data_IF_956356562961
#
_entry.id   IF_956356562961
#
_cell.length_a   1.000
_cell.length_b   1.000
_cell.length_c   1.000
_cell.angle_alpha   90.00
_cell.angle_beta   90.00
_cell.angle_gamma   90.00
#
_symmetry.space_group_name_H-M   'P 1'
#
loop_
_entity.id
_entity.type
_entity.pdbx_description
1 polymer ?
#
# COMPACT_ATOMS: atom_id res chain seq x y z
N UNK A 1 20.08 14.31 -6.38
CA UNK A 1 18.90 14.05 -6.28
C UNK A 1 17.42 14.02 -5.99
N UNK A 2 17.64 15.28 -6.59
CA UNK A 2 16.32 15.91 -6.96
C UNK A 2 15.61 15.38 -8.23
N UNK A 3 16.38 15.70 -9.37
CA UNK A 3 16.26 14.78 -10.35
C UNK A 3 15.41 13.65 -10.61
N UNK A 4 16.64 13.06 -9.78
CA UNK A 4 16.12 10.77 -9.53
C UNK A 4 14.45 11.11 -8.58
N UNK A 5 14.46 11.88 -7.58
CA UNK A 5 13.37 11.82 -7.09
C UNK A 5 11.78 12.38 -7.41
N UNK A 6 12.36 13.11 -8.82
CA UNK A 6 10.89 13.45 -9.78
C UNK A 6 11.15 12.44 -10.73
N UNK A 7 12.15 11.90 -11.28
CA UNK A 7 12.11 10.58 -12.36
C UNK A 7 11.23 9.58 -11.67
N UNK A 8 11.29 9.11 -10.07
CA UNK A 8 10.66 8.06 -9.50
C UNK A 8 9.30 8.36 -9.14
N UNK A 9 8.82 9.41 -8.74
CA UNK A 9 7.50 10.38 -8.79
C UNK A 9 6.89 10.06 -10.04
N UNK A 10 7.32 10.36 -11.16
CA UNK A 10 6.96 9.84 -12.64
C UNK A 10 6.64 8.57 -12.49
N UNK A 11 7.10 8.04 -12.69
CA UNK A 11 6.97 6.51 -12.60
C UNK A 11 6.16 5.89 -11.52
N UNK A 12 5.73 6.54 -10.22
CA UNK A 12 5.00 5.68 -9.83
C UNK A 12 3.46 6.06 -10.08
N UNK A 13 3.49 7.84 -10.22
CA UNK A 13 2.31 8.19 -11.13
C UNK A 13 1.82 6.84 -12.44
N UNK A 14 2.49 7.15 -13.43
CA UNK A 14 2.27 6.51 -14.26
C UNK A 14 1.96 5.00 -14.38
N UNK A 15 2.75 4.09 -13.12
CA UNK A 15 2.17 3.23 -13.13
C UNK A 15 0.61 3.05 -12.08
N UNK A 16 0.55 4.15 -10.79
CA UNK A 16 -0.82 4.44 -10.36
C UNK A 16 -1.73 4.55 -11.39
N UNK A 17 -1.63 5.69 -12.49
CA UNK A 17 -2.91 5.76 -13.29
C UNK A 17 -2.80 5.18 -14.37
N UNK A 18 -2.24 4.42 -14.96
CA UNK A 18 -2.22 3.31 -15.57
C UNK A 18 -3.27 1.87 -15.02
N UNK A 19 -3.08 1.72 -13.84
CA UNK A 19 -3.66 1.01 -13.21
C UNK A 19 -5.20 1.18 -12.60
N UNK A 20 -5.23 2.30 -12.39
CA UNK A 20 -6.73 3.03 -11.99
C UNK A 20 -7.58 3.60 -13.08
N UNK A 21 -6.87 3.90 -14.02
CA UNK A 21 -7.94 4.90 -15.41
C UNK A 21 -8.01 4.40 -16.61
N UNK A 22 -6.99 2.94 -16.74
CA UNK A 22 -5.98 2.82 -17.99
C UNK A 22 -5.84 3.46 -19.12
N UNK A 23 -5.22 4.98 -18.48
CA UNK A 23 -4.84 6.02 -19.03
C UNK A 23 -3.10 5.99 -18.98
N UNK A 24 -2.52 6.49 -20.61
CA UNK A 24 -0.84 6.19 -20.06
C UNK A 24 -0.88 7.58 -20.83
N UNK A 25 -0.54 8.63 -19.81
CA UNK A 25 -0.01 9.65 -20.59
C UNK A 25 1.51 9.80 -20.49
N UNK A 26 2.38 10.21 -21.80
CA UNK A 26 3.68 9.92 -21.45
C UNK A 26 4.63 10.48 -19.77
N UNK A 27 5.47 9.89 -20.20
CA UNK A 27 6.53 10.34 -18.59
C UNK A 27 6.89 11.64 -18.26
N UNK A 28 7.17 12.52 -19.28
CA UNK A 28 7.21 13.94 -19.47
C UNK A 28 5.85 14.91 -18.71
N UNK A 29 5.11 14.11 -18.81
CA UNK A 29 3.51 14.95 -18.30
C UNK A 29 3.81 14.87 -16.54
N UNK A 30 4.25 13.30 -16.24
CA UNK A 30 3.96 12.86 -15.12
C UNK A 30 5.31 14.04 -14.38
N UNK A 31 6.11 14.39 -15.18
CA UNK A 31 7.31 14.71 -14.55
C UNK A 31 7.24 16.40 -14.22
N UNK A 32 6.27 16.75 -15.48
CA UNK A 32 5.96 18.30 -15.40
C UNK A 32 4.63 18.97 -14.08
N UNK A 33 4.09 17.61 -13.87
CA UNK A 33 3.01 17.45 -12.46
C UNK A 33 3.85 17.66 -11.46
N UNK A 34 4.80 16.67 -11.33
CA UNK A 34 5.29 16.78 -10.16
C UNK A 34 6.11 18.14 -10.05
N UNK A 35 6.89 18.33 -11.07
CA UNK A 35 7.28 20.10 -10.78
C UNK A 35 6.38 21.00 -10.38
N UNK A 36 5.22 21.02 -11.25
CA UNK A 36 3.95 21.92 -10.90
C UNK A 36 3.27 22.32 -9.45
N UNK A 37 3.31 20.60 -8.81
CA UNK A 37 2.74 20.46 -7.70
C UNK A 37 3.99 20.65 -6.46
N UNK A 38 5.53 20.66 -6.59
CA UNK A 38 6.77 20.84 -5.94
C UNK A 38 6.56 22.55 -5.95
N UNK A 39 6.43 23.36 -6.81
CA UNK A 39 6.32 24.51 -7.14
C UNK A 39 5.30 25.34 -6.45
N UNK A 40 3.93 25.00 -6.43
CA UNK A 40 3.09 25.51 -5.60
C UNK A 40 2.95 25.05 -4.44
N UNK A 41 3.55 24.00 -3.73
CA UNK A 41 4.00 23.74 -2.43
C UNK A 41 5.18 24.52 -2.19
N UNK A 42 5.64 24.77 -2.41
CA UNK A 42 6.93 25.57 -2.30
C UNK A 42 6.42 27.40 -2.25
N UNK A 43 5.61 28.06 -2.91
CA UNK A 43 4.79 28.85 -3.09
C UNK A 43 3.94 28.93 -1.91
N UNK A 44 3.17 27.81 -1.04
CA UNK A 44 2.52 28.09 -0.17
C UNK A 44 2.86 27.82 1.22
N UNK A 45 4.31 27.71 1.25
CA UNK A 45 5.13 28.01 2.61
C UNK A 45 5.44 26.68 2.55
N UNK A 46 5.71 25.43 2.36
CA UNK A 46 5.60 23.72 2.23
C UNK A 46 6.36 24.09 3.70
N UNK A 47 7.49 24.86 4.05
CA UNK A 47 8.73 24.52 4.87
C UNK A 47 7.78 24.45 6.29
N UNK A 48 6.77 25.24 6.62
CA UNK A 48 5.79 25.24 8.01
C UNK A 48 4.71 24.19 8.39
N UNK A 49 4.72 23.59 6.92
CA UNK A 49 4.13 22.40 7.26
C UNK A 49 4.43 20.69 6.41
N UNK A 50 5.90 20.90 6.44
CA UNK A 50 6.52 19.82 5.99
C UNK A 50 6.51 18.60 6.81
N UNK A 51 6.50 19.12 8.23
CA UNK A 51 6.52 17.74 9.34
C UNK A 51 5.03 17.16 9.28
N UNK A 52 3.54 17.55 8.86
CA UNK A 52 2.86 17.33 8.79
C UNK A 52 2.50 16.45 7.77
N UNK A 53 2.69 16.82 6.71
CA UNK A 53 3.77 16.03 5.19
C UNK A 53 3.84 14.60 4.91
N UNK A 54 4.94 14.97 5.84
CA UNK A 54 5.63 13.91 6.41
C UNK A 54 5.26 13.11 7.13
N UNK A 55 4.67 12.93 7.92
CA UNK A 55 3.77 12.48 8.82
C UNK A 55 2.93 11.27 7.95
N UNK A 56 1.97 12.50 7.69
CA UNK A 56 1.25 11.83 6.44
C UNK A 56 1.37 10.47 5.96
N UNK A 57 2.83 10.97 4.91
CA UNK A 57 3.19 10.03 3.99
C UNK A 57 3.99 9.26 4.65
N UNK A 58 4.61 9.35 5.66
CA UNK A 58 5.08 7.64 6.37
C UNK A 58 4.49 7.07 7.32
N UNK A 59 3.05 7.76 7.63
CA UNK A 59 1.74 6.87 7.92
C UNK A 59 1.27 5.59 6.78
N UNK A 60 1.09 6.41 5.67
CA UNK A 60 0.49 5.66 5.08
C UNK A 60 1.86 4.70 4.41
N UNK A 61 2.67 4.94 4.27
CA UNK A 61 4.16 3.85 3.72
C UNK A 61 4.25 2.87 5.23
N UNK A 62 3.97 2.97 6.03
CA UNK A 62 3.77 2.29 7.43
C UNK A 62 2.96 1.32 7.50
N UNK A 63 1.67 1.36 6.97
CA UNK A 63 0.30 0.84 7.07
C UNK A 63 0.65 -0.02 5.93
N UNK A 64 1.19 -0.11 4.68
CA UNK A 64 1.31 -0.99 3.46
C UNK A 64 2.56 -1.37 4.33
N UNK A 65 3.30 -1.30 4.98
CA UNK A 65 4.51 -2.51 5.39
C UNK A 65 3.96 -2.98 6.36
N UNK A 66 2.72 -2.78 7.24
CA UNK A 66 2.24 -3.79 8.05
C UNK A 66 1.36 -4.44 7.17
N UNK A 67 0.71 -4.16 5.99
CA UNK A 67 -0.36 -5.55 4.66
C UNK A 67 0.78 -6.18 4.82
N UNK A 68 2.24 -5.79 4.11
CA UNK A 68 2.76 -6.92 3.49
C UNK A 68 3.78 -7.73 4.67
N UNK A 69 4.10 -7.45 6.11
CA UNK A 69 4.63 -7.79 7.03
C UNK A 69 3.43 -9.23 7.55
N UNK A 70 1.91 -9.15 7.43
CA UNK A 70 0.77 -9.75 7.93
C UNK A 70 0.74 -10.52 7.00
N UNK A 71 0.94 -10.31 5.83
CA UNK A 71 0.60 -11.16 4.63
C UNK A 71 1.76 -12.54 4.63
N UNK A 72 3.21 -12.17 4.91
CA UNK A 72 4.62 -13.06 4.46
C UNK A 72 4.70 -13.44 5.97
N UNK A 73 4.15 -13.15 7.20
CA UNK A 73 4.58 -13.93 8.68
C UNK A 73 3.67 -14.44 9.02
N UNK A 74 2.66 -14.21 8.63
CA UNK A 74 1.30 -14.62 9.45
C UNK A 74 0.10 -15.27 8.47
N UNK A 75 -0.47 -14.63 7.11
CA UNK A 75 -1.03 -15.24 6.11
C UNK A 75 -0.54 -16.29 5.40
N UNK A 76 0.71 -16.35 4.67
CA UNK A 76 1.45 -17.19 4.17
C UNK A 76 1.60 -18.72 4.63
N UNK A 77 2.58 -18.42 6.17
CA UNK A 77 2.53 -19.65 6.92
C UNK A 77 0.85 -19.97 7.17
N UNK A 78 -0.23 -19.61 7.68
CA UNK A 78 -1.35 -20.18 7.74
C UNK A 78 -2.22 -20.76 6.63
N UNK A 79 -1.80 -20.54 5.35
CA UNK A 79 -1.90 -21.11 4.18
C UNK A 79 -3.23 -20.21 4.11
N UNK A 80 -3.67 -18.92 4.23
CA UNK A 80 -4.44 -17.95 3.52
C UNK A 80 -4.21 -17.78 2.20
N UNK A 81 -2.45 -16.76 2.30
CA UNK A 81 -2.15 -15.98 0.93
C UNK A 81 -1.29 -17.54 0.64
N UNK A 82 -1.36 -17.52 -0.92
CA UNK A 82 -0.45 -18.46 -1.53
C UNK A 82 0.73 -18.67 -0.93
N UNK A 83 1.34 -19.46 -1.08
CA UNK A 83 3.22 -19.67 -0.70
C UNK A 83 4.06 -19.09 -1.89
N UNK A 84 3.37 -18.92 -2.85
CA UNK A 84 4.57 -18.28 -3.99
C UNK A 84 4.29 -16.57 -4.51
N UNK A 85 5.04 -15.78 -4.93
CA UNK A 85 4.58 -14.86 -5.41
C UNK A 85 4.28 -14.59 -6.84
N UNK A 86 3.17 -14.56 -7.09
CA UNK A 86 2.66 -14.40 -8.38
C UNK A 86 3.00 -12.56 -8.98
N UNK A 87 3.51 -12.69 -10.38
CA UNK A 87 4.35 -11.46 -10.84
C UNK A 87 3.42 -11.44 -12.19
N UNK A 88 2.38 -12.48 -12.72
CA UNK A 88 1.82 -12.15 -14.26
C UNK A 88 0.76 -11.38 -13.80
N UNK A 89 0.06 -10.04 -14.07
CA UNK A 89 -0.58 -9.33 -14.04
C UNK A 89 -2.01 -10.19 -14.37
N UNK A 90 -2.01 -10.73 -15.45
CA UNK A 90 -3.01 -11.47 -15.86
C UNK A 90 -4.06 -12.39 -15.04
N UNK A 91 -3.39 -12.84 -14.23
CA UNK A 91 -3.43 -13.96 -12.81
C UNK A 91 -4.03 -13.43 -11.77
N UNK A 92 -3.50 -11.59 -11.63
CA UNK A 92 -3.85 -11.14 -10.45
C UNK A 92 -5.33 -10.19 -10.40
N UNK A 93 -5.92 -9.99 -9.62
CA UNK A 93 -7.19 -9.08 -9.56
C UNK A 93 -6.72 -7.69 -9.50
N UNK A 94 -7.23 -6.97 -9.75
CA UNK A 94 -7.24 -5.32 -9.84
C UNK A 94 -6.78 -4.88 -8.46
N UNK A 95 -7.38 -5.28 -8.04
CA UNK A 95 -7.85 -4.69 -6.32
C UNK A 95 -7.61 -5.61 -5.74
N UNK A 96 -6.80 -5.85 -4.85
CA UNK A 96 -6.61 -6.99 -3.63
C UNK A 96 -7.15 -6.21 -2.15
N UNK A 97 -8.22 -6.18 -2.23
CA UNK A 97 -8.85 -5.59 -0.58
C UNK A 97 -8.05 -6.21 0.69
N UNK A 98 -7.24 -7.18 0.67
CA UNK A 98 -6.61 -7.41 2.00
C UNK A 98 -5.71 -6.53 2.21
N UNK A 99 -4.74 -6.36 0.70
CA UNK A 99 -3.42 -5.03 1.33
C UNK A 99 -4.16 -3.54 1.15
N UNK A 100 -5.00 -3.40 -0.12
CA UNK A 100 -5.35 -1.93 0.08
C UNK A 100 -6.78 -1.66 0.59
N UNK A 101 -7.21 -2.38 1.26
CA UNK A 101 -8.05 -2.30 2.48
C UNK A 101 -7.06 -2.42 3.93
N UNK A 102 -6.51 -2.65 3.80
CA UNK A 102 -5.82 -3.02 5.39
C UNK A 102 -4.90 -1.63 5.49
N UNK A 103 -4.17 -1.48 4.20
CA UNK A 103 -3.53 -0.07 4.35
C UNK A 103 -4.57 1.15 4.36
N UNK A 104 -5.76 1.55 3.78
CA UNK A 104 -6.37 2.68 3.54
C UNK A 104 -6.73 2.64 5.26
N UNK A 105 -7.25 1.78 6.00
CA UNK A 105 -8.19 1.35 7.42
C UNK A 105 -7.31 1.81 8.27
N UNK A 106 -6.01 1.96 8.24
CA UNK A 106 -4.67 2.02 9.12
C UNK A 106 -4.29 3.05 9.04
N UNK A 107 -4.41 3.78 7.42
CA UNK A 107 -3.91 4.97 7.35
C UNK A 107 -4.84 6.48 7.91
N UNK A 108 -6.27 5.47 8.03
CA UNK A 108 -7.35 6.97 8.39
C UNK A 108 -7.59 6.58 9.78
N UNK A 109 -7.24 5.87 10.35
CA UNK A 109 -7.08 5.30 11.59
C UNK A 109 -5.82 6.39 12.71
N UNK A 110 -4.87 5.91 11.77
CA UNK A 110 -3.19 6.60 12.35
C UNK A 110 -2.84 8.04 12.13
N UNK A 111 -3.73 8.94 11.13
CA UNK A 111 -3.85 10.30 10.56
C UNK A 111 -4.87 10.87 11.80
N UNK A 112 -6.14 9.91 12.27
CA UNK A 112 -6.82 10.60 12.96
C UNK A 112 -6.43 10.52 14.51
N UNK A 113 -5.30 9.67 14.64
CA UNK A 113 -4.36 9.61 15.72
C UNK A 113 -2.96 10.65 15.78
N UNK A 114 -2.47 10.94 15.14
CA UNK A 114 -2.00 12.07 14.39
C UNK A 114 -2.41 13.33 14.85
N UNK A 115 -4.08 13.67 14.00
CA UNK A 115 -4.90 14.56 14.64
C UNK A 115 -4.94 14.73 15.57
N UNK A 116 -4.99 14.19 16.84
CA UNK A 116 -4.85 13.84 18.31
C UNK A 116 -6.27 13.48 18.80
N UNK A 117 -6.99 13.16 17.70
CA UNK A 117 -8.77 12.45 17.80
C UNK A 117 -8.69 11.74 19.10
N UNK A 118 -7.46 10.90 19.29
CA UNK A 118 -7.52 9.89 20.08
C UNK A 118 -6.53 9.78 21.19
N UNK A 119 -6.61 11.55 21.67
CA UNK A 119 -5.60 11.74 22.43
C UNK A 119 -4.09 12.04 22.42
N UNK A 120 -2.77 12.82 23.21
CA UNK A 120 -1.45 12.95 23.15
C UNK A 120 -0.77 11.77 22.93
N UNK A 121 -1.20 10.68 23.59
CA UNK A 121 -0.51 9.29 23.99
C UNK A 121 -0.39 8.85 22.77
N UNK A 122 -1.75 8.61 21.70
CA UNK A 122 -2.30 7.75 20.83
C UNK A 122 -1.18 8.86 19.42
N UNK A 123 -1.22 10.13 19.47
CA UNK A 123 -0.69 11.21 18.74
C UNK A 123 0.97 10.54 19.09
N UNK A 124 1.55 10.66 19.83
CA UNK A 124 3.21 10.57 20.15
C UNK A 124 3.18 8.78 19.69
N UNK A 125 2.15 7.63 19.45
CA UNK A 125 2.67 6.79 18.91
C UNK A 125 1.84 6.26 17.59
N UNK A 126 1.91 7.03 16.95
CA UNK A 126 1.02 7.11 15.70
C UNK A 126 1.49 5.81 14.51
N UNK A 127 2.70 6.40 14.58
CA UNK A 127 3.10 5.26 13.56
C UNK A 127 2.78 3.78 14.07
N UNK A 128 3.38 3.69 15.48
CA UNK A 128 2.77 2.08 15.34
C UNK A 128 1.70 1.65 15.57
N UNK A 129 0.83 2.70 15.62
CA UNK A 129 -0.57 2.72 14.97
C UNK A 129 -1.30 2.18 14.26
N UNK A 130 -0.58 2.71 12.96
CA UNK A 130 -0.63 2.59 11.79
C UNK A 130 -0.28 0.96 11.43
N UNK A 131 1.13 0.45 12.07
CA UNK A 131 1.84 -0.64 11.68
C UNK A 131 1.02 -1.73 12.17
N UNK A 132 0.24 -1.73 13.87
CA UNK A 132 -0.43 -2.17 14.49
C UNK A 132 -1.91 -2.83 13.87
N UNK A 133 -2.64 -1.50 13.53
CA UNK A 133 -4.22 -1.72 12.72
C UNK A 133 -4.00 -1.98 11.38
N UNK A 134 -2.77 -1.99 10.40
CA UNK A 134 -2.77 -2.69 9.22
C UNK A 134 -2.61 -4.20 9.23
N UNK A 135 -1.59 -4.64 10.21
CA UNK A 135 -1.46 -5.97 10.12
C UNK A 135 -3.04 -6.83 10.85
N UNK A 136 -3.28 -6.12 11.37
CA UNK A 136 -4.56 -6.56 12.32
C UNK A 136 -5.62 -6.35 11.07
N UNK A 137 -6.02 -5.66 10.27
CA UNK A 137 -6.67 -5.20 9.48
C UNK A 137 -6.51 -6.61 8.09
N UNK A 138 -5.16 -6.27 7.68
CA UNK A 138 -5.02 -7.35 6.68
C UNK A 138 -5.48 -9.00 7.04
N UNK A 139 -5.22 -9.03 8.61
CA UNK A 139 -5.50 -10.61 8.76
C UNK A 139 -6.60 -10.79 9.17
N UNK A 140 -7.82 -9.81 9.55
CA UNK A 140 -9.39 -9.91 9.45
C UNK A 140 -9.82 -10.29 8.37
N UNK A 141 -9.45 -9.05 7.53
CA UNK A 141 -9.79 -9.32 5.83
C UNK A 141 -9.40 -10.78 5.28
N UNK A 142 -8.23 -11.28 5.80
CA UNK A 142 -8.10 -12.18 4.34
C UNK A 142 -9.11 -13.43 5.15
N UNK A 143 -9.02 -13.70 6.59
CA UNK A 143 -10.02 -14.69 7.42
C UNK A 143 -11.24 -14.58 6.48
N UNK A 144 -11.61 -13.41 6.96
CA UNK A 144 -13.06 -12.60 6.25
C UNK A 144 -13.22 -13.18 4.80
N UNK A 145 -12.26 -12.92 3.74
CA UNK A 145 -12.48 -12.96 2.44
C UNK A 145 -11.82 -14.51 2.44
N UNK A 146 -11.69 -15.21 3.17
CA UNK A 146 -11.01 -16.97 3.12
C UNK A 146 -9.80 -16.88 1.78
N UNK A 147 -8.82 -16.09 1.62
CA UNK A 147 -7.99 -15.80 0.92
C UNK A 147 -8.31 -15.50 -0.95
N UNK A 148 -9.56 -15.44 -1.29
CA UNK A 148 -10.81 -15.09 -1.97
C UNK A 148 -9.41 -14.44 -3.11
N UNK A 149 -9.23 -13.63 -3.02
CA UNK A 149 -8.59 -12.25 -3.80
C UNK A 149 -6.86 -12.13 -4.07
N UNK A 150 -6.14 -12.92 -3.82
CA UNK A 150 -4.95 -13.11 -3.67
C UNK A 150 -4.57 -13.40 -5.25
N UNK A 151 -5.22 -14.26 -6.31
CA UNK A 151 -5.18 -14.53 -7.35
C UNK A 151 -6.67 -15.25 -7.72
N UNK A 152 -6.89 -14.48 -8.95
CA UNK A 152 -7.91 -14.37 -9.67
C UNK A 152 -7.90 -15.86 -11.13
N UNK A 153 -6.45 -16.18 -11.36
CA UNK A 153 -6.35 -17.77 -12.12
C UNK A 153 -4.86 -17.86 -12.14
N UNK A 154 -5.47 -19.27 -11.94
CA UNK A 154 -4.03 -20.06 -11.19
C UNK A 154 -3.16 -20.70 -12.19
N UNK A 155 -2.26 -20.68 -13.00
CA UNK A 155 -1.82 -21.58 -13.91
C UNK A 155 -1.63 -23.26 -13.40
N UNK A 156 -1.99 -23.91 -14.66
CA UNK A 156 -2.26 -25.56 -14.05
C UNK A 156 -1.15 -25.35 -13.52
N UNK A 157 0.23 -25.35 -13.61
CA UNK A 157 1.29 -25.92 -13.13
C UNK A 157 1.48 -25.32 -11.57
N UNK A 158 0.51 -24.59 -11.12
CA UNK A 158 0.62 -24.61 -9.10
C UNK A 158 -0.19 -24.81 -8.83
N UNK A 159 -1.42 -25.68 -9.58
CA UNK A 159 -2.70 -26.38 -9.10
C UNK A 159 -1.85 -27.75 -8.72
N UNK A 160 -0.70 -28.04 -9.66
CA UNK A 160 -0.33 -29.52 -8.88
C UNK A 160 0.65 -29.44 -7.80
N UNK A 161 1.54 -27.91 -7.40
CA UNK A 161 1.83 -27.77 -6.11
C UNK A 161 1.51 -27.96 -5.22
N UNK A 162 0.08 -27.83 -5.09
CA UNK A 162 -0.77 -27.62 -4.05
C UNK A 162 -1.66 -29.00 -3.61
N UNK A 163 -1.49 -29.97 -4.54
CA UNK A 163 -1.69 -31.25 -4.54
C UNK A 163 -0.65 -31.73 -3.61
N UNK A 164 0.68 -31.62 -3.91
CA UNK A 164 1.80 -32.68 -3.54
C UNK A 164 1.37 -32.24 -1.84
N UNK A 165 1.40 -30.72 -1.31
CA UNK A 165 1.52 -30.31 -0.20
C UNK A 165 0.72 -30.70 0.34
N UNK A 166 -0.47 -31.53 0.58
CA UNK A 166 -1.43 -31.92 1.06
C UNK A 166 -1.38 -33.36 1.58
N UNK A 167 -0.61 -34.16 1.12
CA UNK A 167 -0.03 -35.46 1.59
C UNK A 167 1.00 -35.23 2.72
#
# INVERSE_FOLDING_TARGET
INVTNAYSGSLAWSNCFVRLAHYHPGRVVWLVFNVVIALLLSLLGIFETLQAVLSVYSTVAIAWIGALVADLVVLKPAGISPPYIEFKRAHLYDFNPVGCGATLIASAVAIGAYAGAFGATAEAFFGFIALAVSMMSAIVIAYATRGRYYIARADAHYRHLKRDTQV
#
